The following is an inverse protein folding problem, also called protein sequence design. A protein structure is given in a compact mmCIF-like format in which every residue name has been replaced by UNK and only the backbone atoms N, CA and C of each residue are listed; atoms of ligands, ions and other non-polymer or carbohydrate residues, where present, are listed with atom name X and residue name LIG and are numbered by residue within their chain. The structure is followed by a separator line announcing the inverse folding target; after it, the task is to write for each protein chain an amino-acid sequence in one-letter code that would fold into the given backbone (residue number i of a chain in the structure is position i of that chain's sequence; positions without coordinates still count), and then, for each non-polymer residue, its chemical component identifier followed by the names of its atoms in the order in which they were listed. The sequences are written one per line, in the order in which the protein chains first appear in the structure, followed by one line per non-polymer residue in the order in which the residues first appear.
data_IF_478403940853
#
_entry.id   IF_478403940853
#
_cell.length_a   1.000
_cell.length_b   1.000
_cell.length_c   1.000
_cell.angle_alpha   90.00
_cell.angle_beta   90.00
_cell.angle_gamma   90.00
#
_symmetry.space_group_name_H-M   'P 1'
#
loop_
_entity.id
_entity.type
_entity.pdbx_description
1 polymer ?
#
# COMPACT_ATOMS: atom_id res chain seq x y z
N UNK A 1 -5.23 5.74 -21.72
CA UNK A 1 -3.93 6.25 -20.38
C UNK A 1 -3.46 7.59 -20.22
N UNK A 2 -3.87 9.00 -21.52
CA UNK A 2 -3.80 10.19 -20.75
C UNK A 2 -4.67 10.46 -20.33
N UNK A 3 -6.09 9.61 -20.39
CA UNK A 3 -7.33 10.07 -19.50
C UNK A 3 -6.75 9.70 -17.96
N UNK A 4 -6.31 8.78 -17.54
CA UNK A 4 -6.32 8.24 -16.23
C UNK A 4 -5.02 9.40 -15.54
N UNK A 5 -3.99 9.24 -16.34
CA UNK A 5 -2.86 9.81 -15.55
C UNK A 5 -3.38 11.53 -15.79
N UNK A 6 -4.30 12.06 -16.02
CA UNK A 6 -5.19 13.04 -15.94
C UNK A 6 -5.74 13.05 -14.55
N UNK A 7 -6.64 11.84 -14.82
CA UNK A 7 -7.76 12.48 -13.31
C UNK A 7 -7.15 11.76 -11.91
N UNK A 8 -5.97 10.68 -12.33
CA UNK A 8 -5.13 10.64 -11.31
C UNK A 8 -4.29 11.72 -10.95
N UNK A 9 -3.63 12.89 -11.77
CA UNK A 9 -3.04 14.12 -11.64
C UNK A 9 -3.75 15.21 -10.61
N UNK A 10 -5.21 15.04 -11.14
CA UNK A 10 -6.37 15.99 -10.36
C UNK A 10 -6.61 15.70 -8.92
N UNK A 11 -6.93 14.35 -8.87
CA UNK A 11 -6.87 13.49 -7.38
C UNK A 11 -6.01 13.75 -7.03
N UNK A 12 -4.54 13.82 -7.49
CA UNK A 12 -3.43 14.04 -6.33
C UNK A 12 -3.15 15.63 -6.05
N UNK A 13 -3.47 16.53 -6.66
CA UNK A 13 -3.92 17.71 -6.69
C UNK A 13 -4.62 18.61 -5.62
N UNK A 14 -6.16 18.19 -5.76
CA UNK A 14 -7.16 18.03 -5.34
C UNK A 14 -7.10 17.08 -3.46
N UNK A 15 -6.66 16.35 -3.41
CA UNK A 15 -5.81 15.60 -2.26
C UNK A 15 -4.25 15.13 -1.75
N UNK A 16 -3.83 16.45 -2.18
CA UNK A 16 -2.73 15.89 -1.88
C UNK A 16 -2.38 16.86 -0.06
N UNK A 17 -3.12 17.23 0.39
CA UNK A 17 -3.20 17.38 2.08
C UNK A 17 -3.33 15.82 2.64
N UNK A 18 -4.11 14.79 2.04
CA UNK A 18 -4.35 13.72 2.25
C UNK A 18 -2.59 12.85 3.25
N UNK A 19 -1.83 12.89 2.30
CA UNK A 19 -0.65 12.48 2.10
C UNK A 19 -0.16 12.99 3.56
N UNK A 20 -0.10 14.30 3.77
CA UNK A 20 0.51 15.08 4.67
C UNK A 20 -0.56 14.85 5.74
N UNK A 21 -1.94 14.41 6.13
CA UNK A 21 -2.69 14.34 7.12
C UNK A 21 -2.37 12.82 7.61
N UNK A 22 -2.45 11.63 6.85
CA UNK A 22 -2.07 10.78 6.93
C UNK A 22 -0.21 10.36 7.41
N UNK A 23 0.35 11.30 7.39
CA UNK A 23 1.91 11.35 7.74
C UNK A 23 2.09 11.81 8.66
N UNK A 24 1.45 12.73 9.32
CA UNK A 24 1.01 13.41 10.51
C UNK A 24 0.32 12.76 11.43
N UNK A 25 -0.87 11.98 10.96
CA UNK A 25 -1.19 11.22 12.25
C UNK A 25 -0.64 10.12 12.01
N UNK A 26 0.09 9.35 11.20
CA UNK A 26 1.37 7.92 11.87
C UNK A 26 2.18 8.80 12.67
N UNK A 27 2.89 10.34 12.62
CA UNK A 27 3.97 10.40 13.41
C UNK A 27 3.32 10.62 15.07
N UNK A 28 1.98 11.13 15.08
CA UNK A 28 1.29 11.51 16.29
C UNK A 28 0.75 9.99 16.96
N UNK A 29 0.83 8.90 16.58
CA UNK A 29 0.58 7.69 16.71
C UNK A 29 1.13 6.33 16.62
N UNK A 30 2.28 6.93 16.45
CA UNK A 30 3.39 5.98 16.33
C UNK A 30 3.83 5.50 17.58
N UNK A 31 3.51 5.89 18.65
CA UNK A 31 3.50 5.10 19.79
C UNK A 31 2.50 4.24 20.63
N UNK A 32 1.02 4.43 19.91
CA UNK A 32 0.07 3.99 20.37
C UNK A 32 -0.21 2.74 19.09
N UNK A 33 0.06 1.44 19.47
CA UNK A 33 -0.45 0.31 19.29
C UNK A 33 -2.14 0.07 20.09
N UNK A 34 -2.99 1.03 18.54
CA UNK A 34 -4.64 1.28 18.60
C UNK A 34 -5.13 -0.56 18.03
N UNK A 35 -5.14 -1.48 19.00
CA UNK A 35 -5.86 -2.59 17.79
C UNK A 35 -7.34 -1.99 17.35
N UNK A 36 -7.74 -1.02 17.35
CA UNK A 36 -9.25 -0.44 16.79
C UNK A 36 -8.82 0.42 16.58
N UNK A 37 -7.88 1.24 15.74
CA UNK A 37 -7.32 2.38 15.09
C UNK A 37 -7.56 2.34 13.59
N UNK A 38 -8.01 0.53 13.24
CA UNK A 38 -7.97 0.18 11.85
C UNK A 38 -6.69 0.88 10.62
N UNK A 39 -5.80 0.52 11.25
CA UNK A 39 -4.71 -0.10 9.46
C UNK A 39 -5.45 0.56 8.87
N UNK A 40 -5.43 1.62 7.99
CA UNK A 40 -6.18 2.47 7.04
C UNK A 40 -6.10 1.49 5.98
N UNK A 41 -6.40 0.19 5.84
CA UNK A 41 -7.56 -0.59 5.47
C UNK A 41 -8.66 -0.34 5.53
N UNK A 42 -9.50 0.06 4.26
CA UNK A 42 -11.21 0.65 4.23
C UNK A 42 -11.80 -0.34 3.78
N UNK A 43 -13.24 -1.01 4.33
CA UNK A 43 -13.51 -1.42 3.04
C UNK A 43 -14.59 -0.18 2.48
N UNK A 44 -14.94 -0.33 0.75
CA UNK A 44 -16.03 0.51 0.00
C UNK A 44 -17.36 -0.37 0.40
N UNK A 45 -18.73 0.82 -0.10
CA UNK A 45 -19.56 -0.32 0.22
C UNK A 45 -20.12 -0.99 -0.52
N UNK A 46 -19.47 -1.28 -1.81
CA UNK A 46 -19.54 -2.39 -2.38
C UNK A 46 -18.60 -3.81 -2.08
N UNK A 47 -17.94 -3.74 -0.83
CA UNK A 47 -17.15 -4.74 -0.28
C UNK A 47 -15.57 -4.72 -1.41
N UNK A 48 -15.14 -3.44 -1.58
CA UNK A 48 -13.36 -3.88 -1.64
C UNK A 48 -12.59 -3.27 -0.64
N UNK A 49 -11.59 -4.07 -0.38
CA UNK A 49 -10.54 -3.48 1.02
C UNK A 49 -9.53 -2.77 -0.23
N UNK A 50 -9.66 -1.48 0.34
CA UNK A 50 -8.83 -0.09 0.07
C UNK A 50 -7.49 0.00 0.91
N UNK A 51 -6.13 -0.23 0.61
CA UNK A 51 -5.06 -0.17 1.69
C UNK A 51 -4.15 1.01 1.50
N UNK A 52 -3.55 1.74 2.21
CA UNK A 52 -2.74 2.55 2.23
C UNK A 52 -1.61 1.73 2.61
N UNK A 53 -0.13 1.67 1.85
CA UNK A 53 0.52 1.71 2.69
C UNK A 53 2.06 2.31 2.37
N UNK A 54 2.52 2.79 3.86
CA UNK A 54 3.73 4.02 3.51
C UNK A 54 4.58 3.18 3.83
N UNK A 55 5.72 3.77 2.97
CA UNK A 55 6.79 3.36 3.02
C UNK A 55 7.88 4.25 2.55
N UNK A 56 8.80 4.76 3.37
CA UNK A 56 10.27 5.58 3.65
C UNK A 56 10.63 6.02 2.06
N UNK A 57 11.28 6.85 1.47
CA UNK A 57 11.85 7.01 0.30
C UNK A 57 12.74 5.77 -0.16
N UNK A 58 13.56 5.65 0.70
CA UNK A 58 14.75 4.14 0.38
C UNK A 58 13.60 2.92 0.15
N UNK A 59 13.01 2.76 0.78
CA UNK A 59 11.98 1.51 1.18
C UNK A 59 11.35 1.63 -0.45
N UNK A 60 10.75 2.32 -0.82
CA UNK A 60 10.26 3.20 -2.28
C UNK A 60 10.63 2.76 -3.38
N UNK A 61 11.83 3.26 -3.35
CA UNK A 61 13.13 2.95 -4.25
C UNK A 61 13.54 1.44 -4.59
N UNK A 62 14.02 0.92 -2.82
CA UNK A 62 14.17 -0.31 -3.26
C UNK A 62 12.70 -1.14 -4.07
N UNK A 63 11.79 -1.24 -3.76
CA UNK A 63 10.28 -2.13 -4.11
C UNK A 63 10.48 -1.86 -5.68
N UNK A 64 10.78 -0.23 -5.69
CA UNK A 64 10.32 -0.18 -7.26
C UNK A 64 11.42 -0.70 -8.17
N UNK A 65 12.68 -0.84 -7.78
CA UNK A 65 13.71 -1.34 -8.33
C UNK A 65 13.65 -2.49 -8.35
N UNK A 66 13.42 -3.04 -7.72
CA UNK A 66 13.24 -4.79 -7.80
C UNK A 66 12.13 -5.09 -8.78
N UNK A 67 10.80 -4.40 -8.69
CA UNK A 67 9.84 -4.39 -9.55
C UNK A 67 10.44 -4.67 -10.78
N UNK A 68 11.17 -3.17 -11.40
CA UNK A 68 11.91 -2.86 -12.81
C UNK A 68 12.57 -4.22 -12.82
N UNK A 69 13.44 -4.77 -12.58
CA UNK A 69 14.78 -5.14 -12.88
C UNK A 69 14.29 -6.87 -12.78
N UNK A 70 13.21 -7.22 -11.80
CA UNK A 70 12.54 -8.44 -12.49
C UNK A 70 12.11 -8.34 -13.73
N UNK A 71 11.02 -7.18 -13.99
CA UNK A 71 10.54 -7.03 -15.33
C UNK A 71 11.03 -7.38 -16.31
N UNK A 72 13.06 -7.19 -16.51
CA UNK A 72 14.02 -7.11 -17.27
C UNK A 72 14.59 -8.13 -16.75
N UNK A 73 14.31 -8.94 -16.56
CA UNK A 73 14.74 -10.55 -16.74
C UNK A 73 15.59 -10.54 -15.61
N UNK A 74 15.66 -10.05 -14.33
CA UNK A 74 17.21 -10.02 -13.49
C UNK A 74 15.47 -11.32 -12.38
N UNK A 75 16.64 -12.75 -12.77
CA UNK A 75 15.70 -13.77 -12.22
C UNK A 75 15.66 -13.83 -10.34
N UNK A 76 16.49 -12.51 -9.72
CA UNK A 76 16.36 -12.84 -8.50
C UNK A 76 15.87 -11.69 -8.04
N UNK A 77 15.31 -10.45 -8.73
CA UNK A 77 14.92 -9.41 -8.58
C UNK A 77 13.12 -9.67 -8.38
N UNK A 78 12.57 -10.96 -9.80
CA UNK A 78 11.55 -11.25 -9.73
C UNK A 78 11.38 -11.67 -8.60
N UNK A 79 12.18 -12.86 -8.26
CA UNK A 79 11.62 -14.02 -6.81
C UNK A 79 11.40 -13.25 -6.39
N UNK A 80 12.36 -12.06 -5.66
CA UNK A 80 12.18 -11.45 -4.01
C UNK A 80 10.73 -10.45 -4.12
N UNK A 81 10.49 -9.97 -5.78
CA UNK A 81 9.05 -8.83 -6.01
C UNK A 81 8.13 -9.98 -5.59
N UNK A 82 8.37 -11.07 -5.82
CA UNK A 82 7.35 -12.25 -6.32
C UNK A 82 6.69 -12.88 -4.59
N UNK A 83 8.06 -12.89 -3.43
CA UNK A 83 7.79 -13.06 -2.66
C UNK A 83 7.56 -12.03 -1.76
N UNK A 84 7.75 -11.13 -1.95
CA UNK A 84 7.17 -9.59 -1.01
C UNK A 84 5.42 -9.80 -1.03
N UNK A 85 5.15 -9.39 -2.64
CA UNK A 85 3.83 -9.63 -3.17
C UNK A 85 3.15 -10.76 -2.37
N UNK A 86 3.59 -12.12 -2.71
CA UNK A 86 2.86 -13.18 -2.22
C UNK A 86 2.77 -12.94 -0.79
N UNK A 87 3.64 -12.70 0.26
CA UNK A 87 3.79 -12.24 1.64
C UNK A 87 2.52 -11.42 2.43
N UNK A 88 2.50 -10.03 1.62
CA UNK A 88 1.21 -9.23 1.53
C UNK A 88 -0.11 -10.05 1.52
N UNK A 89 -0.34 -10.77 0.11
CA UNK A 89 -1.36 -11.04 0.18
C UNK A 89 -1.58 -12.32 1.41
N UNK A 90 -1.21 -13.18 1.55
CA UNK A 90 -1.08 -13.97 2.48
C UNK A 90 -1.76 -13.59 3.85
N UNK A 91 -0.84 -12.30 4.05
CA UNK A 91 -1.00 -11.81 5.46
C UNK A 91 -2.59 -11.38 5.06
N UNK A 92 -3.27 -10.50 3.93
CA UNK A 92 -4.51 -10.40 3.94
C UNK A 92 -5.73 -11.30 4.02
N UNK A 93 -5.09 -12.42 3.35
CA UNK A 93 -5.90 -13.57 3.04
C UNK A 93 -6.11 -14.00 4.85
N UNK A 94 -5.22 -14.41 5.42
CA UNK A 94 -5.07 -14.47 7.25
C UNK A 94 -6.07 -13.65 7.93
N UNK A 95 -5.95 -12.50 7.55
CA UNK A 95 -7.02 -10.99 8.27
C UNK A 95 -8.01 -11.38 8.08
N UNK A 96 -8.43 -11.84 6.68
CA UNK A 96 -9.87 -12.32 6.22
C UNK A 96 -10.79 -13.23 6.68
N UNK A 97 -9.59 -14.26 7.20
CA UNK A 97 -10.39 -16.04 7.59
C UNK A 97 -10.69 -15.49 9.12
N UNK A 98 -10.28 -15.01 10.01
CA UNK A 98 -10.84 -14.55 10.63
C UNK A 98 -12.15 -13.82 11.09
N UNK A 99 -13.11 -12.92 9.94
CA UNK A 99 -13.99 -13.17 9.59
C UNK A 99 -15.51 -13.99 9.44
N UNK A 100 -14.75 -14.99 9.22
CA UNK A 100 -15.93 -16.02 9.42
C UNK A 100 -16.46 -16.80 11.04
N UNK A 101 -17.32 -16.52 11.00
CA UNK A 101 -17.78 -16.24 12.87
C UNK A 101 -17.77 -18.39 12.85
#
# INVERSE_FOLDING_TARGET
VEDLEAKWLAFTEEHSYVEKEVYDELQETAHLFDMDDGIHAKWSPDGLLGMLLVFDPEEAEHLLAAFYAGMDGVDEAQEAFAVWVGSLMGMLRQCMQTLEP
#
